data_IF_393700408203
#
_entry.id   IF_393700408203
#
_cell.length_a   1.000
_cell.length_b   1.000
_cell.length_c   1.000
_cell.angle_alpha   90.00
_cell.angle_beta   90.00
_cell.angle_gamma   90.00
#
_symmetry.space_group_name_H-M   'P 1'
#
loop_
_entity.id
_entity.type
_entity.pdbx_description
1 polymer ?
#
# COMPACT_ATOMS: atom_id res chain seq x y z
N UNK A 1 -6.11 9.57 -42.88
CA UNK A 1 -5.99 10.82 -41.92
C UNK A 1 -6.91 11.26 -41.06
N UNK A 2 -7.50 10.37 -40.46
CA UNK A 2 -6.53 9.08 -39.71
C UNK A 2 -7.97 8.34 -38.87
N UNK A 3 -8.26 7.02 -39.35
CA UNK A 3 -9.07 6.01 -38.22
C UNK A 3 -7.76 5.32 -37.65
N UNK A 4 -7.76 5.60 -36.68
CA UNK A 4 -6.90 3.99 -35.43
C UNK A 4 -7.23 4.68 -33.86
N UNK A 5 -7.97 4.05 -33.82
CA UNK A 5 -8.44 4.39 -32.51
C UNK A 5 -9.16 2.63 -31.96
N UNK A 6 -8.12 2.21 -31.83
CA UNK A 6 -8.40 0.47 -30.93
C UNK A 6 -7.08 -0.10 -31.25
N UNK A 7 -6.74 -0.85 -30.23
CA UNK A 7 -6.20 -1.82 -30.11
C UNK A 7 -4.72 -1.72 -28.52
N UNK A 8 -4.39 -2.54 -27.64
CA UNK A 8 -3.20 -2.74 -26.76
C UNK A 8 -2.84 -1.95 -25.43
N UNK A 9 -3.58 -1.75 -24.35
CA UNK A 9 -3.14 -1.77 -23.57
C UNK A 9 -3.30 -3.66 -22.81
N UNK A 10 -2.04 -4.16 -22.33
CA UNK A 10 -2.68 -5.91 -22.01
C UNK A 10 -0.77 -6.00 -21.08
N UNK A 11 -0.68 -6.05 -20.13
CA UNK A 11 0.31 -7.28 -19.14
C UNK A 11 -0.02 -6.12 -17.71
N UNK A 12 -0.60 -6.84 -16.93
CA UNK A 12 -1.40 -7.30 -16.22
C UNK A 12 -2.29 -7.11 -15.12
N UNK A 13 -3.47 -7.02 -15.19
CA UNK A 13 -5.03 -7.19 -14.20
C UNK A 13 -6.15 -6.52 -14.94
N UNK A 14 -6.33 -8.05 -15.79
CA UNK A 14 -7.99 -7.89 -16.13
C UNK A 14 -8.91 -8.58 -15.17
N UNK A 15 -9.99 -9.08 -15.09
CA UNK A 15 -11.15 -8.80 -15.60
C UNK A 15 -12.61 -8.14 -14.55
N UNK A 16 -12.97 -7.29 -14.97
CA UNK A 16 -14.19 -7.37 -15.21
C UNK A 16 -15.43 -5.53 -15.45
N UNK A 17 -15.46 -5.10 -16.44
CA UNK A 17 -16.48 -4.71 -17.18
C UNK A 17 -18.02 -4.02 -16.16
N UNK A 18 -18.59 -2.72 -16.24
CA UNK A 18 -18.91 -2.21 -17.48
C UNK A 18 -18.96 -0.65 -17.61
N UNK A 19 -19.05 0.19 -18.45
CA UNK A 19 -19.56 1.40 -18.66
C UNK A 19 -20.79 1.97 -18.16
N UNK A 20 -20.64 3.65 -17.73
CA UNK A 20 -21.24 4.94 -18.18
C UNK A 20 -20.86 5.94 -18.46
N UNK A 21 -21.15 6.63 -19.29
CA UNK A 21 -20.92 8.02 -19.53
C UNK A 21 -21.02 9.24 -18.56
N UNK A 22 -20.56 10.35 -18.41
CA UNK A 22 -20.59 11.50 -18.94
C UNK A 22 -20.79 13.01 -17.91
N UNK A 23 -19.69 13.44 -17.58
CA UNK A 23 -19.38 14.79 -18.00
C UNK A 23 -18.21 15.88 -17.43
N UNK A 24 -17.76 16.50 -18.23
CA UNK A 24 -16.79 17.12 -17.64
C UNK A 24 -17.06 18.80 -17.15
N UNK A 25 -16.73 18.95 -16.17
CA UNK A 25 -17.24 20.19 -15.73
C UNK A 25 -15.61 21.24 -15.75
N UNK A 26 -14.85 22.15 -16.09
CA UNK A 26 -13.97 22.66 -16.21
C UNK A 26 -14.56 23.42 -14.60
N UNK A 27 -13.41 23.60 -14.07
CA UNK A 27 -13.03 24.16 -12.54
C UNK A 27 -12.14 25.18 -13.14
N UNK A 28 -11.92 26.38 -12.68
CA UNK A 28 -11.13 28.09 -13.03
C UNK A 28 -10.34 27.65 -12.03
N UNK A 29 -8.93 28.38 -12.07
CA UNK A 29 -8.31 28.87 -11.38
C UNK A 29 -8.85 29.62 -10.47
N UNK A 30 -7.80 29.34 -9.26
CA UNK A 30 -7.84 30.26 -8.24
C UNK A 30 -6.49 30.63 -8.04
N UNK A 31 -6.79 31.75 -7.40
CA UNK A 31 -5.24 32.63 -7.45
C UNK A 31 -5.00 32.40 -6.02
N UNK A 32 -3.61 32.52 -5.89
CA UNK A 32 -2.52 32.46 -4.52
C UNK A 32 -3.10 34.22 -3.92
N UNK A 33 -3.05 34.33 -2.47
CA UNK A 33 -2.12 35.15 -1.77
C UNK A 33 -1.20 34.55 -0.76
N UNK A 34 -0.33 35.80 -0.88
CA UNK A 34 1.20 35.92 -0.59
C UNK A 34 1.51 35.53 0.86
N UNK A 35 2.21 35.05 1.07
CA UNK A 35 3.34 34.67 2.39
C UNK A 35 3.34 35.89 3.72
N UNK A 36 3.71 35.46 4.98
CA UNK A 36 4.56 35.99 5.55
C UNK A 36 4.51 35.34 7.20
N UNK A 37 5.78 35.67 7.50
CA UNK A 37 6.42 34.11 8.29
C UNK A 37 6.46 34.85 9.75
N UNK A 38 6.00 33.34 10.49
CA UNK A 38 5.90 33.86 12.29
C UNK A 38 6.61 32.17 12.93
N UNK A 39 7.46 32.47 13.87
CA UNK A 39 8.76 32.37 14.71
C UNK A 39 8.09 30.92 15.27
N UNK A 40 9.09 29.66 15.17
CA UNK A 40 9.20 28.72 15.84
C UNK A 40 9.42 29.15 17.32
N UNK A 41 8.73 28.70 18.05
CA UNK A 41 9.37 28.21 19.37
C UNK A 41 9.15 26.95 20.08
N UNK A 42 9.82 25.97 20.16
CA UNK A 42 9.88 24.48 20.19
C UNK A 42 9.41 24.32 21.50
N UNK A 43 8.21 23.34 21.93
CA UNK A 43 7.64 22.81 22.66
C UNK A 43 8.38 21.62 23.26
N UNK A 44 8.81 21.48 24.28
CA UNK A 44 9.66 20.03 24.45
C UNK A 44 8.43 19.21 25.08
N UNK A 45 7.42 18.29 24.14
CA UNK A 45 6.30 18.24 25.06
C UNK A 45 6.98 16.49 25.04
N UNK A 46 6.43 16.15 26.18
CA UNK A 46 6.48 14.46 26.78
C UNK A 46 6.19 13.91 26.03
N UNK A 47 6.45 12.53 25.22
CA UNK A 47 5.48 11.93 24.93
C UNK A 47 4.92 10.50 25.57
N UNK A 48 3.66 10.97 26.18
CA UNK A 48 2.67 9.73 26.10
C UNK A 48 2.04 9.30 25.30
N UNK A 49 2.50 8.09 25.39
CA UNK A 49 1.86 7.13 23.99
C UNK A 49 0.52 6.53 24.41
N UNK A 50 -0.44 7.30 23.91
CA UNK A 50 -1.57 6.58 23.99
C UNK A 50 -1.67 5.26 23.44
N UNK A 51 -2.49 4.40 23.64
CA UNK A 51 -3.12 3.14 22.72
C UNK A 51 -3.38 3.69 21.70
N UNK A 52 -3.56 3.03 20.43
CA UNK A 52 -4.24 3.02 19.41
C UNK A 52 -5.67 3.12 19.98
N UNK A 53 -6.66 4.10 19.48
CA UNK A 53 -8.20 4.22 19.82
C UNK A 53 -8.53 3.56 18.34
N UNK A 54 -8.39 2.09 18.44
CA UNK A 54 -8.80 1.00 17.15
C UNK A 54 -10.41 0.62 18.17
N UNK A 55 -11.43 0.82 16.83
CA UNK A 55 -12.69 0.31 16.89
C UNK A 55 -12.94 -0.51 15.90
N UNK A 56 -13.73 -1.93 16.35
CA UNK A 56 -14.25 -2.87 15.77
C UNK A 56 -15.95 -2.69 16.33
N UNK A 57 -16.68 -2.07 14.97
CA UNK A 57 -18.39 -2.52 14.80
C UNK A 57 -18.04 -3.41 14.10
N UNK A 58 -19.50 -4.66 14.49
CA UNK A 58 -19.57 -5.50 13.85
C UNK A 58 -21.47 -5.11 13.26
N UNK A 59 -21.90 -4.21 13.63
CA UNK A 59 -22.89 -3.62 13.00
C UNK A 59 -23.58 -2.53 12.64
N UNK A 60 -22.49 -2.43 11.28
CA UNK A 60 -22.86 -1.20 10.40
C UNK A 60 -23.86 -1.32 9.62
N UNK A 61 -24.34 -0.31 9.84
CA UNK A 61 -25.81 0.21 9.31
C UNK A 61 -25.09 1.50 8.07
N UNK A 62 -25.82 1.33 6.88
CA UNK A 62 -25.77 2.65 6.09
C UNK A 62 -27.23 3.07 5.48
N UNK A 63 -27.49 4.26 6.05
CA UNK A 63 -28.78 4.78 6.18
C UNK A 63 -28.64 6.19 4.31
N UNK A 64 -29.37 6.52 3.50
CA UNK A 64 -29.50 7.43 2.54
C UNK A 64 -30.24 8.31 3.32
N UNK A 65 -29.66 9.75 3.31
CA UNK A 65 -31.12 11.15 3.00
C UNK A 65 -31.62 10.79 1.97
N UNK A 66 -32.82 12.15 2.23
CA UNK A 66 -33.30 12.33 0.62
C UNK A 66 -32.59 13.46 0.02
N UNK A 67 -31.33 13.90 0.38
CA UNK A 67 -30.23 14.78 -0.55
C UNK A 67 -29.41 13.64 -1.03
N UNK A 68 -29.54 12.50 -0.83
CA UNK A 68 -28.71 11.85 -1.92
C UNK A 68 -27.26 11.59 -0.60
N UNK A 69 -27.46 11.85 0.18
CA UNK A 69 -26.47 12.15 1.40
C UNK A 69 -26.28 10.94 1.94
N UNK A 70 -25.00 9.96 2.02
CA UNK A 70 -24.83 8.73 2.47
C UNK A 70 -24.59 8.96 3.78
N UNK A 71 -24.49 8.22 4.85
CA UNK A 71 -24.02 7.66 6.52
C UNK A 71 -23.85 6.67 6.67
N UNK A 72 -22.94 6.30 7.42
CA UNK A 72 -22.18 5.40 7.47
C UNK A 72 -22.24 5.40 8.80
N UNK A 73 -22.81 4.74 9.80
CA UNK A 73 -22.87 5.20 11.83
C UNK A 73 -22.52 6.33 11.75
N UNK A 74 -22.15 6.69 12.36
CA UNK A 74 -21.90 8.66 12.46
C UNK A 74 -20.88 9.01 11.55
N UNK A 75 -20.60 8.38 10.78
CA UNK A 75 -19.86 9.00 9.36
C UNK A 75 -20.67 9.49 8.63
N UNK A 76 -20.60 10.37 8.13
CA UNK A 76 -21.09 11.74 7.10
C UNK A 76 -20.05 11.54 5.75
N UNK A 77 -20.75 10.11 4.39
CA UNK A 77 -19.54 9.94 3.74
C UNK A 77 -19.84 11.16 2.39
N UNK A 78 -19.00 11.70 2.05
CA UNK A 78 -18.43 12.79 1.33
C UNK A 78 -18.13 12.41 -0.32
N UNK A 79 -17.08 12.97 -0.61
CA UNK A 79 -17.06 12.71 -2.25
C UNK A 79 -15.72 11.68 -2.00
N UNK A 80 -15.33 11.00 -3.11
CA UNK A 80 -14.46 9.83 -3.50
C UNK A 80 -13.40 10.69 -3.95
N UNK A 81 -12.28 10.12 -3.27
CA UNK A 81 -10.74 10.93 -2.85
C UNK A 81 -10.00 10.02 -3.32
N UNK A 82 -10.24 8.49 -3.87
CA UNK A 82 -9.35 7.53 -4.33
C UNK A 82 -9.93 6.37 -4.90
N UNK A 83 -9.34 5.39 -5.60
CA UNK A 83 -9.66 3.84 -5.81
C UNK A 83 -8.57 3.14 -5.54
N UNK A 84 -8.73 2.25 -4.58
CA UNK A 84 -8.00 0.98 -3.95
C UNK A 84 -7.88 -0.16 -4.38
N UNK A 85 -6.80 -0.91 -4.45
CA UNK A 85 -6.69 -2.91 -5.18
C UNK A 85 -7.92 -3.00 -5.23
N UNK A 86 -9.40 -2.75 -4.00
CA UNK A 86 -9.69 -3.82 -3.67
C UNK A 86 -11.00 -3.01 -3.45
N UNK A 87 -11.26 -1.68 -3.61
CA UNK A 87 -12.44 -0.66 -3.25
C UNK A 87 -11.84 0.65 -3.71
N UNK A 88 -12.95 1.59 -2.77
CA UNK A 88 -13.32 3.08 -3.13
C UNK A 88 -12.48 3.78 -1.78
N UNK A 89 -12.11 4.79 -1.96
CA UNK A 89 -11.60 5.63 -0.71
C UNK A 89 -12.65 6.96 -1.24
N UNK A 90 -12.94 7.26 0.21
CA UNK A 90 -14.27 8.24 0.13
C UNK A 90 -13.55 9.40 1.51
N UNK A 91 -13.32 10.74 1.36
CA UNK A 91 -13.24 11.23 2.57
C UNK A 91 -15.08 11.88 3.34
N UNK A 92 -15.03 11.56 5.05
CA UNK A 92 -16.14 11.56 5.54
C UNK A 92 -15.74 12.26 6.75
N UNK A 93 -17.10 12.69 7.80
CA UNK A 93 -17.08 13.59 8.39
C UNK A 93 -17.74 12.94 9.66
N UNK A 94 -16.40 12.48 10.93
CA UNK A 94 -17.31 11.90 12.15
C UNK A 94 -18.35 13.10 12.73
N UNK A 95 -19.54 13.15 12.30
CA UNK A 95 -20.70 13.94 12.29
C UNK A 95 -21.04 14.04 14.15
N UNK A 96 -20.02 13.38 15.03
CA UNK A 96 -20.08 13.38 16.42
C UNK A 96 -18.90 14.43 16.95
N UNK A 97 -17.79 14.29 16.41
CA UNK A 97 -16.70 15.53 16.48
C UNK A 97 -16.31 16.06 15.64
N UNK A 98 -16.97 15.97 14.13
CA UNK A 98 -16.33 17.21 13.15
C UNK A 98 -15.06 16.60 13.11
N UNK A 99 -14.54 15.67 12.94
CA UNK A 99 -12.98 15.24 12.56
C UNK A 99 -13.55 14.51 11.53
N UNK A 100 -12.27 14.87 10.39
CA UNK A 100 -12.18 14.28 8.90
C UNK A 100 -11.54 13.03 8.68
N UNK A 101 -12.11 11.80 7.81
CA UNK A 101 -11.11 10.87 7.58
C UNK A 101 -11.58 10.33 6.75
N UNK A 102 -10.79 9.40 6.09
CA UNK A 102 -10.88 8.60 4.55
C UNK A 102 -11.73 6.86 5.06
N UNK A 103 -12.25 6.58 3.98
CA UNK A 103 -13.09 5.27 4.40
C UNK A 103 -12.50 4.69 3.22
N UNK A 104 -12.15 3.55 3.46
CA UNK A 104 -11.51 2.42 2.56
C UNK A 104 -13.13 1.90 2.65
N UNK A 105 -14.22 1.64 1.44
CA UNK A 105 -15.11 0.53 1.32
C UNK A 105 -14.98 -0.66 0.02
N UNK A 106 -15.16 -1.66 0.90
CA UNK A 106 -15.11 -2.77 0.04
C UNK A 106 -16.25 -3.95 0.05
N UNK A 107 -16.72 -4.49 -1.40
CA UNK A 107 -17.49 -5.44 -1.69
C UNK A 107 -16.93 -6.45 -1.70
N UNK A 108 -17.52 -7.34 -0.13
CA UNK A 108 -17.52 -8.50 -0.16
C UNK A 108 -17.58 -9.70 -1.34
N UNK A 109 -19.37 -9.35 -2.01
CA UNK A 109 -19.24 -10.29 -3.64
C UNK A 109 -17.90 -10.14 -4.55
N UNK A 110 -17.59 -8.91 -4.52
CA UNK A 110 -17.05 -9.23 -5.72
C UNK A 110 -15.31 -9.40 -5.27
N UNK A 111 -15.53 -9.40 -3.80
CA UNK A 111 -13.91 -10.16 -3.81
C UNK A 111 -14.11 -11.58 -3.42
N UNK A 112 -15.65 -12.38 -3.36
CA UNK A 112 -16.20 -13.98 -3.86
C UNK A 112 -16.02 -13.81 -5.24
N UNK A 113 -16.24 -12.94 -6.10
CA UNK A 113 -16.35 -13.62 -7.60
C UNK A 113 -15.41 -13.44 -7.87
N UNK A 114 -14.31 -12.57 -7.51
CA UNK A 114 -12.70 -12.49 -8.11
C UNK A 114 -12.36 -14.07 -7.41
N UNK A 115 -12.77 -14.19 -6.63
CA UNK A 115 -11.96 -15.90 -6.12
C UNK A 115 -12.51 -16.88 -6.65
N UNK A 116 -13.95 -16.68 -7.02
CA UNK A 116 -14.67 -17.91 -7.82
C UNK A 116 -14.26 -17.98 -9.24
N UNK A 117 -13.63 -16.79 -10.10
CA UNK A 117 -13.22 -16.68 -11.29
C UNK A 117 -11.69 -16.96 -11.40
N UNK A 118 -10.76 -17.05 -10.43
CA UNK A 118 -9.32 -17.98 -10.07
C UNK A 118 -9.46 -19.43 -10.10
N UNK A 119 -10.43 -19.75 -9.53
CA UNK A 119 -11.02 -21.06 -9.45
C UNK A 119 -11.33 -22.03 -10.53
N UNK A 120 -12.52 -20.99 -11.51
CA UNK A 120 -12.74 -21.48 -12.35
C UNK A 120 -12.14 -21.42 -14.08
N UNK A 121 -11.19 -20.81 -14.12
CA UNK A 121 -9.95 -20.79 -14.48
C UNK A 121 -9.13 -21.83 -14.80
N UNK A 122 -8.93 -23.02 -14.27
CA UNK A 122 -8.27 -24.14 -14.33
C UNK A 122 -9.28 -24.64 -16.00
N UNK A 123 -8.30 -25.03 -16.90
CA UNK A 123 -8.95 -25.81 -17.99
C UNK A 123 -9.37 -27.05 -17.28
N UNK A 124 -11.00 -27.57 -17.26
CA UNK A 124 -11.02 -28.51 -18.14
C UNK A 124 -10.48 -29.41 -19.24
N UNK A 125 -9.48 -30.47 -19.13
CA UNK A 125 -9.22 -31.19 -20.01
C UNK A 125 -10.13 -31.67 -20.67
N UNK A 126 -10.35 -31.45 -22.10
CA UNK A 126 -11.23 -31.84 -22.93
C UNK A 126 -10.16 -32.07 -24.11
N UNK A 127 -9.82 -34.02 -24.18
CA UNK A 127 -9.33 -34.33 -25.04
C UNK A 127 -8.88 -33.26 -26.73
N UNK A 128 -7.67 -32.96 -26.99
CA UNK A 128 -7.45 -32.88 -28.29
C UNK A 128 -6.12 -31.94 -28.91
N UNK A 129 -4.77 -32.61 -28.95
CA UNK A 129 -3.50 -32.00 -29.07
C UNK A 129 -3.40 -30.26 -29.69
N UNK A 130 -2.82 -29.83 -29.55
CA UNK A 130 -1.21 -30.04 -29.22
C UNK A 130 -0.55 -28.66 -28.21
N UNK A 131 0.68 -28.96 -27.52
CA UNK A 131 1.10 -28.03 -26.73
C UNK A 131 0.92 -28.39 -25.37
N UNK A 132 1.52 -29.74 -24.80
CA UNK A 132 1.79 -30.13 -23.77
C UNK A 132 3.52 -30.85 -23.25
N UNK A 133 3.90 -30.45 -22.59
CA UNK A 133 3.87 -30.97 -21.23
C UNK A 133 5.21 -30.49 -19.99
N UNK A 134 5.64 -29.83 -20.38
CA UNK A 134 6.99 -28.87 -19.19
C UNK A 134 6.33 -28.23 -18.22
N UNK A 135 6.61 -28.82 -16.93
CA UNK A 135 6.79 -27.99 -15.85
C UNK A 135 5.03 -28.54 -14.95
N UNK A 136 5.05 -29.65 -14.59
CA UNK A 136 4.24 -30.25 -13.16
C UNK A 136 4.39 -30.15 -11.95
N UNK A 137 5.72 -29.49 -11.59
CA UNK A 137 6.36 -29.15 -10.06
C UNK A 137 5.89 -28.36 -9.37
N UNK A 138 5.40 -27.02 -9.90
CA UNK A 138 4.67 -25.69 -9.66
C UNK A 138 3.59 -26.22 -8.53
N UNK A 139 2.58 -26.96 -8.47
CA UNK A 139 1.62 -27.33 -7.36
C UNK A 139 1.67 -27.99 -5.85
N UNK A 140 2.96 -28.19 -5.91
CA UNK A 140 3.57 -28.80 -4.23
C UNK A 140 3.63 -28.60 -3.04
N UNK A 141 4.31 -26.99 -3.62
CA UNK A 141 5.37 -26.03 -2.58
C UNK A 141 4.84 -25.76 -1.62
N UNK A 142 3.90 -25.26 -1.65
CA UNK A 142 3.02 -24.32 -0.77
C UNK A 142 1.63 -24.44 -0.96
N UNK A 143 0.76 -24.47 0.51
CA UNK A 143 -0.04 -25.03 0.66
C UNK A 143 -1.02 -23.58 -0.32
N UNK A 144 -1.76 -24.13 -1.26
CA UNK A 144 -2.08 -23.67 -2.44
C UNK A 144 -3.87 -23.26 -1.92
N UNK A 145 -4.31 -23.13 -1.48
CA UNK A 145 -5.91 -23.06 -0.66
C UNK A 145 -6.44 -21.78 -0.33
N UNK A 146 -5.55 -21.07 0.23
CA UNK A 146 -5.80 -19.67 1.02
C UNK A 146 -5.63 -18.49 0.59
N UNK A 147 -4.12 -18.48 0.33
CA UNK A 147 -3.37 -17.32 -0.38
C UNK A 147 -3.95 -16.50 -2.13
N UNK A 148 -4.92 -16.81 -2.57
CA UNK A 148 -5.67 -16.64 -3.52
C UNK A 148 -7.06 -16.15 -3.23
N UNK A 149 -7.28 -15.41 -2.12
CA UNK A 149 -8.62 -15.08 -1.44
C UNK A 149 -8.45 -13.22 -0.95
N UNK A 150 -9.32 -12.77 -2.18
CA UNK A 150 -9.20 -11.06 -2.04
C UNK A 150 -9.29 -10.71 -0.47
N UNK A 151 -10.43 -11.78 0.33
CA UNK A 151 -10.81 -11.17 1.53
C UNK A 151 -9.17 -11.69 2.87
N UNK A 152 -8.58 -12.29 2.57
CA UNK A 152 -7.39 -12.88 3.03
C UNK A 152 -6.70 -11.81 3.43
N UNK A 153 -6.32 -11.12 1.79
CA UNK A 153 -5.34 -9.85 1.90
C UNK A 153 -5.85 -8.72 2.63
N UNK A 154 -7.52 -8.26 2.52
CA UNK A 154 -8.27 -7.58 3.42
C UNK A 154 -7.99 -7.35 4.62
N UNK A 155 -8.27 -9.06 5.30
CA UNK A 155 -8.17 -9.29 6.69
C UNK A 155 -6.88 -9.03 6.75
N UNK A 156 -5.58 -9.64 6.58
CA UNK A 156 -4.35 -9.36 6.69
C UNK A 156 -4.04 -8.10 6.87
N UNK A 157 -4.22 -6.78 6.00
CA UNK A 157 -4.13 -5.32 6.03
C UNK A 157 -4.42 -4.82 7.31
N UNK A 158 -6.03 -5.71 7.53
CA UNK A 158 -6.36 -4.56 9.14
C UNK A 158 -5.75 -5.66 9.79
N UNK A 159 -5.56 -6.99 10.10
CA UNK A 159 -4.24 -7.60 11.32
C UNK A 159 -2.69 -6.71 11.58
N UNK A 160 -2.26 -6.09 10.75
CA UNK A 160 -1.66 -5.48 10.38
C UNK A 160 -1.53 -4.26 10.97
N UNK A 161 -2.75 -3.32 10.54
CA UNK A 161 -2.74 -1.93 10.97
C UNK A 161 -3.29 -1.99 12.45
N UNK A 162 -4.16 -2.85 12.86
CA UNK A 162 -4.70 -2.78 14.58
C UNK A 162 -3.10 -3.08 15.18
N UNK A 163 -2.08 -3.55 14.83
CA UNK A 163 -1.24 -3.39 15.50
C UNK A 163 0.26 -2.41 15.28
N UNK A 164 0.07 -1.73 14.27
CA UNK A 164 0.97 -0.62 14.38
C UNK A 164 0.51 0.64 14.77
N UNK A 165 1.40 1.84 14.83
CA UNK A 165 1.27 2.81 15.20
C UNK A 165 2.35 3.71 15.49
N UNK A 166 2.40 4.44 14.25
CA UNK A 166 3.88 4.95 13.97
C UNK A 166 3.41 6.36 13.32
N UNK A 167 3.81 7.60 13.99
CA UNK A 167 3.43 8.73 13.04
C UNK A 167 3.75 8.89 11.58
N UNK A 168 4.66 7.66 10.89
CA UNK A 168 5.08 7.84 9.48
C UNK A 168 4.17 6.78 8.78
N UNK A 169 2.85 6.38 9.43
CA UNK A 169 2.02 5.42 9.13
C UNK A 169 0.52 5.86 8.82
N UNK A 170 -0.09 5.61 7.88
CA UNK A 170 -1.41 5.90 8.17
C UNK A 170 -2.14 5.00 9.49
N UNK A 171 -2.87 5.81 10.46
CA UNK A 171 -3.69 5.18 11.66
C UNK A 171 -4.90 4.65 11.04
N UNK A 172 -5.30 3.34 11.06
CA UNK A 172 -6.65 2.91 11.33
C UNK A 172 -7.54 3.38 12.52
N UNK A 173 -8.82 4.11 12.08
CA UNK A 173 -9.56 4.05 13.93
C UNK A 173 -10.64 2.88 13.69
N UNK A 174 -11.24 3.04 12.94
CA UNK A 174 -12.62 1.91 12.52
C UNK A 174 -12.57 0.89 11.79
N UNK A 175 -12.88 -0.28 11.86
CA UNK A 175 -13.78 -1.14 11.13
C UNK A 175 -15.07 -1.41 11.72
N UNK A 176 -15.75 -1.21 10.62
CA UNK A 176 -17.02 -1.65 10.48
C UNK A 176 -17.69 -2.75 9.09
N UNK A 177 -18.11 -3.47 10.14
CA UNK A 177 -18.55 -4.83 9.29
C UNK A 177 -19.85 -4.86 9.07
N UNK A 178 -20.83 -4.59 7.79
CA UNK A 178 -22.01 -5.10 7.54
C UNK A 178 -22.81 -6.19 8.29
N UNK A 179 -23.10 -6.93 8.74
CA UNK A 179 -23.82 -8.29 8.93
C UNK A 179 -24.34 -8.81 8.16
N UNK A 180 -25.17 -7.85 7.75
CA UNK A 180 -26.41 -8.08 6.64
C UNK A 180 -26.14 -7.66 5.01
N UNK A 181 -25.32 -6.98 4.89
CA UNK A 181 -25.34 -6.12 3.62
C UNK A 181 -23.67 -7.14 3.28
N UNK A 182 -23.37 -6.26 1.45
CA UNK A 182 -21.77 -6.85 1.06
C UNK A 182 -20.54 -6.21 1.40
N UNK A 183 -20.86 -4.94 2.25
CA UNK A 183 -19.89 -3.90 2.90
C UNK A 183 -18.90 -4.24 3.68
N UNK A 184 -17.64 -3.85 3.56
CA UNK A 184 -16.50 -4.39 4.88
C UNK A 184 -16.20 -2.38 4.94
N UNK A 185 -15.76 -2.10 5.62
CA UNK A 185 -15.23 -0.04 5.30
C UNK A 185 -14.07 0.15 6.86
N UNK A 186 -12.78 0.17 6.11
CA UNK A 186 -12.01 0.64 7.15
C UNK A 186 -11.62 2.18 7.31
N UNK A 187 -12.35 2.97 8.33
CA UNK A 187 -11.98 4.32 8.67
C UNK A 187 -10.49 4.63 8.96
N UNK A 188 -9.67 5.29 8.17
CA UNK A 188 -8.25 5.64 8.49
C UNK A 188 -8.03 7.44 8.62
N UNK A 189 -7.01 7.39 9.35
CA UNK A 189 -6.49 9.13 9.17
C UNK A 189 -7.04 9.52 7.48
N UNK A 190 -7.13 10.80 7.92
CA UNK A 190 -6.84 11.28 6.59
C UNK A 190 -5.72 12.08 6.15
N UNK A 191 -4.48 12.05 4.83
CA UNK A 191 -3.75 12.51 5.08
C UNK A 191 -4.08 13.57 3.13
N UNK A 192 -4.29 14.89 3.98
CA UNK A 192 -4.97 15.65 3.38
C UNK A 192 -4.27 16.16 2.12
N UNK A 193 -2.92 16.22 1.52
CA UNK A 193 -2.19 16.68 1.00
C UNK A 193 -2.27 15.51 -0.32
N UNK A 194 -2.70 14.40 0.20
CA UNK A 194 -2.94 13.44 -0.93
C UNK A 194 -1.54 12.22 -1.10
N UNK A 195 -1.60 11.90 -2.24
CA UNK A 195 -0.02 11.12 -2.77
C UNK A 195 1.01 11.83 -2.53
N UNK A 196 2.35 11.35 -2.52
CA UNK A 196 3.29 12.54 -1.82
C UNK A 196 3.77 13.08 -3.61
N UNK A 197 3.46 11.76 -5.11
CA UNK A 197 3.65 11.88 -6.23
C UNK A 197 3.12 11.07 -6.75
N UNK A 198 2.25 12.24 -7.87
CA UNK A 198 1.22 11.22 -8.67
C UNK A 198 1.98 11.03 -9.83
N UNK A 199 2.67 9.88 -9.58
CA UNK A 199 3.36 9.42 -11.05
C UNK A 199 2.51 9.10 -12.95
N UNK A 200 3.43 9.65 -13.74
CA UNK A 200 2.87 9.01 -15.21
C UNK A 200 4.43 8.68 -15.67
N UNK A 201 3.49 7.37 -15.81
CA UNK A 201 4.86 6.41 -16.67
C UNK A 201 4.93 7.02 -17.61
N UNK A 202 4.27 7.48 -19.12
CA UNK A 202 4.70 8.20 -20.07
C UNK A 202 5.55 9.64 -20.09
N UNK A 203 5.13 9.86 -18.52
CA UNK A 203 5.87 11.68 -19.63
C UNK A 203 6.92 11.90 -17.66
N UNK A 204 7.56 12.40 -18.27
CA UNK A 204 8.29 13.24 -16.79
C UNK A 204 7.05 13.88 -16.30
N UNK A 205 7.62 14.08 -14.68
CA UNK A 205 6.62 15.04 -13.90
C UNK A 205 8.04 16.12 -13.02
N UNK A 206 7.41 17.19 -12.80
CA UNK A 206 8.40 18.10 -11.79
C UNK A 206 8.66 17.77 -10.88
N UNK A 207 10.07 17.30 -10.61
CA UNK A 207 10.95 16.96 -9.49
C UNK A 207 10.97 17.81 -8.68
N UNK A 208 11.16 17.29 -7.28
CA UNK A 208 11.02 17.60 -6.26
C UNK A 208 12.72 18.57 -5.94
N UNK A 209 12.42 19.18 -4.71
CA UNK A 209 13.79 19.86 -4.27
C UNK A 209 14.87 18.92 -3.58
N UNK A 210 15.98 18.54 -3.65
CA UNK A 210 16.67 17.72 -2.41
C UNK A 210 16.43 18.02 -1.33
N UNK A 211 15.99 18.93 -0.91
CA UNK A 211 15.79 19.26 0.81
C UNK A 211 14.47 18.66 0.86
N UNK A 212 13.46 18.68 0.08
CA UNK A 212 12.40 18.42 0.31
C UNK A 212 12.23 16.50 0.42
N UNK A 213 12.98 15.89 -0.79
CA UNK A 213 13.32 14.62 -0.99
C UNK A 213 13.97 14.20 0.44
N UNK A 214 14.92 14.61 0.93
CA UNK A 214 15.24 14.28 2.06
C UNK A 214 14.32 14.22 3.24
N UNK A 215 13.28 15.27 3.30
CA UNK A 215 12.58 15.50 4.33
C UNK A 215 11.73 14.08 4.35
N UNK A 216 11.25 14.10 3.26
CA UNK A 216 10.12 12.87 2.95
C UNK A 216 10.76 11.47 2.77
N UNK A 217 12.28 10.87 2.46
CA UNK A 217 13.03 10.07 2.51
C UNK A 217 12.82 9.48 4.31
N UNK A 218 13.45 10.95 5.17
CA UNK A 218 13.17 10.56 6.26
C UNK A 218 12.34 9.76 7.43
N UNK A 219 11.24 9.97 6.70
CA UNK A 219 9.86 9.88 7.21
C UNK A 219 9.91 8.70 6.77
N UNK A 220 10.09 8.20 5.65
CA UNK A 220 9.96 7.13 4.71
C UNK A 220 10.84 5.85 5.57
N UNK A 221 12.13 6.25 6.00
CA UNK A 221 12.99 5.80 6.83
C UNK A 221 12.47 5.42 7.98
N UNK A 222 11.92 6.04 8.91
CA UNK A 222 11.17 5.85 10.14
C UNK A 222 10.64 4.82 10.27
N UNK A 223 9.76 5.05 9.17
CA UNK A 223 8.25 4.23 9.06
C UNK A 223 8.84 2.99 8.54
N UNK A 224 9.72 2.32 7.56
CA UNK A 224 9.44 1.29 7.21
C UNK A 224 10.60 0.82 8.30
N UNK A 225 11.54 1.20 9.01
CA UNK A 225 12.53 0.25 10.18
C UNK A 225 11.50 0.23 10.87
N UNK A 226 10.28 0.86 11.57
CA UNK A 226 9.42 0.61 12.54
C UNK A 226 8.94 -0.76 12.20
N UNK A 227 8.39 -0.62 10.90
CA UNK A 227 7.29 -1.97 10.38
C UNK A 227 8.47 -3.30 10.06
N UNK A 228 9.87 -3.20 9.78
CA UNK A 228 10.92 -4.48 9.73
C UNK A 228 11.22 -4.53 11.10
N UNK A 229 11.15 -3.94 12.29
CA UNK A 229 11.08 -3.92 13.98
C UNK A 229 9.92 -4.81 14.40
N UNK A 230 8.81 -4.98 13.60
CA UNK A 230 7.50 -5.61 13.83
C UNK A 230 7.62 -6.93 13.14
N UNK A 231 8.14 -7.08 12.70
CA UNK A 231 8.63 -8.48 11.56
C UNK A 231 7.47 -8.51 10.33
N UNK A 232 7.42 -6.95 9.82
CA UNK A 232 6.66 -6.70 8.79
C UNK A 232 7.32 -5.74 7.45
N UNK A 233 7.34 -6.64 6.27
CA UNK A 233 7.52 -6.11 5.08
C UNK A 233 6.56 -5.02 4.33
N UNK A 234 6.71 -4.17 3.94
CA UNK A 234 5.52 -3.56 3.01
C UNK A 234 5.46 -4.05 1.41
N UNK A 235 6.44 -3.97 0.89
CA UNK A 235 6.52 -4.87 -0.53
C UNK A 235 5.99 -4.14 -1.36
N UNK A 236 5.63 -2.83 -1.28
CA UNK A 236 5.12 -2.09 -2.47
C UNK A 236 5.13 -0.94 -1.83
N UNK A 237 6.37 -0.56 -2.33
CA UNK A 237 7.03 0.86 -1.53
C UNK A 237 6.86 1.38 -2.77
N UNK A 238 6.10 2.75 -3.28
CA UNK A 238 5.97 3.72 -4.25
C UNK A 238 5.53 4.90 -4.43
N UNK A 239 5.43 6.12 -4.71
CA UNK A 239 5.06 7.43 -4.27
C UNK A 239 3.36 7.15 -4.21
N UNK A 240 2.84 6.23 -5.06
CA UNK A 240 1.26 6.26 -4.84
C UNK A 240 1.01 5.61 -3.46
N UNK A 241 1.87 4.89 -2.81
CA UNK A 241 1.59 4.72 -1.03
C UNK A 241 1.84 5.31 -0.58
N UNK A 242 2.68 6.45 -0.49
CA UNK A 242 3.05 7.50 0.19
C UNK A 242 2.52 8.74 -0.06
N UNK A 243 1.65 9.37 1.29
CA UNK A 243 0.77 10.26 1.52
C UNK A 243 1.29 11.04 2.40
N UNK A 244 1.34 12.53 2.56
CA UNK A 244 1.14 13.85 2.89
C UNK A 244 0.06 14.24 3.66
N UNK A 245 0.42 13.82 5.24
CA UNK A 245 -1.02 14.69 5.97
C UNK A 245 -0.29 16.46 5.82
N UNK A 246 -1.63 16.78 6.77
CA UNK A 246 -1.85 18.35 6.68
C UNK A 246 -0.50 19.46 6.86
N UNK A 247 0.43 18.91 7.78
CA UNK A 247 1.86 19.27 8.44
C UNK A 247 2.64 18.73 7.68
N UNK A 248 2.78 17.86 5.99
CA UNK A 248 3.89 17.52 5.38
C UNK A 248 4.80 16.23 5.74
N UNK A 249 4.00 15.75 6.90
CA UNK A 249 4.52 14.54 7.23
C UNK A 249 4.24 13.26 6.37
N UNK A 250 5.16 12.49 5.87
CA UNK A 250 5.09 11.48 4.80
C UNK A 250 4.71 10.30 5.81
N UNK A 251 3.61 9.56 5.25
CA UNK A 251 2.73 8.55 5.66
C UNK A 251 2.73 7.50 5.03
N UNK A 252 3.02 6.11 5.42
CA UNK A 252 2.63 5.20 4.39
C UNK A 252 1.56 4.51 4.35
N UNK A 253 1.13 4.21 3.54
CA UNK A 253 -0.09 3.58 3.23
C UNK A 253 -0.67 2.37 2.30
N UNK A 254 -1.22 1.33 2.76
CA UNK A 254 -1.70 0.01 1.89
C UNK A 254 -0.84 -0.85 1.92
N UNK A 255 -1.33 -1.66 3.03
CA UNK A 255 -0.49 -3.21 3.24
C UNK A 255 -1.25 -4.44 2.62
N UNK A 256 -2.13 -4.01 1.65
CA UNK A 256 -2.54 -5.15 1.27
C UNK A 256 -1.69 -6.36 0.90
N UNK A 257 -0.30 -6.09 0.05
CA UNK A 257 0.61 -7.51 -0.21
C UNK A 257 1.52 -7.33 0.87
N UNK A 258 0.93 -6.39 1.96
CA UNK A 258 2.39 -6.76 2.73
C UNK A 258 2.89 -8.05 3.61
N UNK A 259 4.18 -8.38 3.43
CA UNK A 259 4.69 -10.03 4.30
C UNK A 259 4.72 -9.57 5.76
N UNK A 260 4.60 -10.80 6.66
CA UNK A 260 4.88 -10.88 7.92
C UNK A 260 5.57 -11.59 8.19
N UNK A 261 6.85 -11.83 8.95
CA UNK A 261 7.36 -13.18 9.40
C UNK A 261 7.84 -13.34 11.03
N UNK A 262 8.32 -13.94 11.69
CA UNK A 262 8.51 -14.36 13.04
C UNK A 262 9.85 -14.55 12.99
N UNK A 263 10.21 -14.04 13.75
CA UNK A 263 11.97 -14.03 14.08
C UNK A 263 12.37 -13.13 12.93
N UNK A 264 13.98 -13.14 12.95
CA UNK A 264 14.61 -12.92 11.50
C UNK A 264 14.50 -13.35 10.32
N UNK A 265 13.79 -14.19 10.31
CA UNK A 265 13.48 -15.19 9.03
C UNK A 265 12.55 -14.15 7.79
N UNK A 266 12.83 -13.41 7.23
CA UNK A 266 12.65 -12.45 6.06
C UNK A 266 12.16 -13.43 4.51
N UNK A 267 12.68 -14.41 4.48
CA UNK A 267 13.14 -15.08 3.54
C UNK A 267 11.80 -15.21 2.39
N UNK A 268 11.67 -14.68 1.36
CA UNK A 268 10.13 -15.54 0.88
C UNK A 268 10.45 -15.91 -1.20
N UNK A 269 9.73 -16.74 -1.11
CA UNK A 269 9.78 -17.56 -2.65
C UNK A 269 8.78 -16.48 -3.71
N UNK A 270 7.96 -15.63 -3.18
CA UNK A 270 6.96 -15.17 -4.60
C UNK A 270 6.62 -13.73 -3.32
N UNK A 271 7.40 -12.96 -4.45
CA UNK A 271 6.26 -11.08 -3.97
C UNK A 271 5.92 -10.75 -4.60
N UNK A 272 4.59 -9.94 -4.91
CA UNK A 272 3.85 -9.27 -5.60
C UNK A 272 3.92 -8.17 -5.64
N UNK A 273 4.10 -7.38 -6.79
CA UNK A 273 4.47 -6.01 -6.34
C UNK A 273 4.35 -5.37 -7.38
N UNK A 274 4.83 -3.75 -7.18
CA UNK A 274 4.57 -3.00 -8.78
C UNK A 274 5.93 -2.86 -9.63
N UNK A 275 5.84 -3.77 -10.49
CA UNK A 275 7.12 -4.09 -11.39
C UNK A 275 8.15 -2.77 -11.03
N UNK A 276 8.29 -1.83 -12.05
CA UNK A 276 9.28 -0.85 -12.38
C UNK A 276 9.68 -0.54 -10.80
N UNK A 277 9.28 -1.05 -9.61
CA UNK A 277 9.84 -0.86 -8.07
C UNK A 277 10.09 -1.89 -7.45
N UNK A 278 10.41 -3.23 -8.26
CA UNK A 278 10.89 -4.40 -8.19
C UNK A 278 12.18 -4.86 -7.60
N UNK A 279 12.87 -5.03 -7.21
CA UNK A 279 14.17 -5.39 -6.97
C UNK A 279 14.85 -6.49 -8.12
N UNK A 280 16.03 -6.51 -8.20
CA UNK A 280 16.34 -7.40 -9.24
C UNK A 280 16.53 -8.76 -9.08
N UNK A 281 16.22 -9.17 -7.73
CA UNK A 281 16.49 -10.39 -7.24
C UNK A 281 14.87 -10.89 -7.01
N UNK A 282 13.90 -10.33 -7.33
CA UNK A 282 12.57 -10.57 -7.26
C UNK A 282 12.34 -10.98 -9.17
N UNK A 283 13.05 -10.38 -9.72
CA UNK A 283 13.15 -10.34 -11.55
C UNK A 283 13.78 -12.03 -11.66
N UNK A 284 14.27 -12.80 -10.29
CA UNK A 284 14.95 -14.04 -10.70
C UNK A 284 13.31 -15.11 -10.36
N UNK A 285 13.05 -16.06 -11.06
CA UNK A 285 11.82 -17.15 -10.35
C UNK A 285 12.84 -18.03 -9.70
N UNK A 286 11.64 -18.60 -8.46
CA UNK A 286 12.22 -19.29 -7.72
C UNK A 286 13.30 -19.19 -6.69
N UNK A 287 14.00 -17.87 -6.46
CA UNK A 287 14.80 -17.55 -5.44
C UNK A 287 13.92 -16.90 -4.19
N UNK A 288 14.78 -17.56 -3.03
CA UNK A 288 14.57 -17.05 -1.86
C UNK A 288 15.09 -15.82 -1.73
N UNK A 289 14.50 -14.82 -1.53
CA UNK A 289 14.89 -13.47 -1.03
C UNK A 289 13.93 -12.69 0.26
N UNK A 290 15.42 -11.89 0.73
CA UNK A 290 15.10 -10.80 1.60
C UNK A 290 14.07 -10.01 1.19
N UNK A 291 12.77 -9.89 2.01
CA UNK A 291 12.05 -8.85 1.86
C UNK A 291 12.57 -7.60 2.41
N UNK A 292 13.36 -7.51 3.24
CA UNK A 292 14.00 -6.45 3.97
C UNK A 292 14.39 -5.46 2.84
N UNK A 293 15.95 -6.11 2.04
CA UNK A 293 16.38 -5.97 1.30
C UNK A 293 15.72 -5.24 -0.05
N UNK A 294 14.25 -6.11 -0.44
CA UNK A 294 13.37 -5.64 -1.34
C UNK A 294 12.81 -4.27 -1.02
N UNK A 295 12.31 -4.25 0.25
CA UNK A 295 11.82 -2.99 0.70
C UNK A 295 13.03 -2.18 0.39
N UNK A 296 14.41 -1.69 0.57
CA UNK A 296 15.46 -0.63 1.06
C UNK A 296 15.58 -0.98 -0.78
N UNK A 297 15.25 -1.38 -1.69
CA UNK A 297 15.76 -1.31 -3.35
C UNK A 297 14.39 -0.28 -3.67
N UNK A 298 12.71 -0.80 -3.23
CA UNK A 298 11.65 0.02 -3.40
C UNK A 298 11.87 1.52 -3.36
N UNK A 299 12.26 1.75 -1.92
CA UNK A 299 12.45 3.22 -1.11
C UNK A 299 13.90 3.77 -2.40
N UNK A 300 14.71 3.60 -2.73
CA UNK A 300 15.60 3.70 -3.72
C UNK A 300 14.93 4.19 -4.90
N UNK A 301 13.97 3.11 -5.74
CA UNK A 301 13.15 3.33 -7.00
C UNK A 301 12.59 4.96 -6.29
N UNK A 302 11.67 4.89 -5.49
CA UNK A 302 10.73 6.19 -4.77
C UNK A 302 11.59 7.28 -4.62
N UNK A 303 12.41 7.32 -4.02
CA UNK A 303 13.95 8.45 -3.76
C UNK A 303 13.71 9.13 -5.36
N UNK A 304 14.36 8.29 -6.15
CA UNK A 304 14.61 8.39 -7.69
C UNK A 304 13.35 9.35 -8.14
N UNK A 305 12.15 8.97 -7.96
CA UNK A 305 11.14 9.29 -8.26
C UNK A 305 11.14 10.76 -8.05
N UNK A 306 11.18 10.97 -6.80
CA UNK A 306 10.93 12.53 -5.98
C UNK A 306 11.86 13.19 -6.94
N UNK A 307 13.03 12.79 -6.60
CA UNK A 307 14.40 13.47 -7.18
C UNK A 307 14.14 14.18 -8.92
N UNK A 308 13.93 13.09 -9.60
CA UNK A 308 14.14 13.20 -10.77
C UNK A 308 12.45 13.03 -11.72
N UNK A 309 10.85 12.79 -10.88
CA UNK A 309 10.14 13.36 -11.83
C UNK A 309 9.77 11.88 -12.79
N UNK A 310 10.97 11.04 -12.98
CA UNK A 310 10.79 10.18 -13.68
C UNK A 310 11.15 8.43 -13.53
N UNK A 311 11.28 7.28 -13.83
CA UNK A 311 11.32 6.14 -13.26
C UNK A 311 12.50 5.25 -13.87
N UNK A 312 13.50 5.41 -13.31
CA UNK A 312 15.39 4.88 -13.60
C UNK A 312 15.54 3.82 -14.40
N UNK A 313 14.05 2.76 -14.41
CA UNK A 313 13.70 1.78 -15.50
C UNK A 313 12.07 1.72 -15.86
N UNK A 314 12.13 1.88 -17.38
CA UNK A 314 10.59 2.37 -17.87
C UNK A 314 10.67 1.32 -19.12
N UNK A 315 10.00 -0.16 -19.41
CA UNK A 315 9.83 -0.47 -20.04
C UNK A 315 8.43 -0.87 -20.31
N UNK A 316 7.70 -1.02 -21.32
CA UNK A 316 6.18 -1.74 -21.90
C UNK A 316 5.61 -3.09 -21.74
N UNK A 317 6.95 -3.63 -22.07
CA UNK A 317 6.93 -5.72 -22.07
C UNK A 317 8.08 -5.65 -20.69
N UNK A 318 6.35 -6.41 -19.66
CA UNK A 318 7.11 -7.06 -18.44
C UNK A 318 8.37 -7.58 -18.25
N UNK A 319 8.79 -8.70 -19.44
CA UNK A 319 10.13 -9.51 -19.51
C UNK A 319 10.95 -8.70 -19.76
N UNK A 320 11.15 -7.45 -20.86
CA UNK A 320 12.15 -6.57 -20.87
C UNK A 320 12.61 -5.57 -19.65
N UNK A 321 11.53 -5.27 -19.40
CA UNK A 321 11.50 -4.45 -17.87
C UNK A 321 12.47 -5.12 -16.62
N UNK A 322 11.89 -6.64 -16.68
CA UNK A 322 12.43 -6.98 -15.29
C UNK A 322 14.14 -7.06 -16.06
N UNK A 323 14.39 -7.97 -17.78
CA UNK A 323 16.08 -7.55 -17.98
C UNK A 323 16.51 -6.36 -17.83
N UNK A 324 15.82 -4.81 -17.74
CA UNK A 324 16.96 -3.81 -17.57
C UNK A 324 16.93 -3.56 -16.26
N UNK A 325 16.17 -3.88 -15.33
CA UNK A 325 16.03 -3.67 -13.85
C UNK A 325 17.07 -4.64 -13.27
N UNK A 326 17.53 -6.11 -14.01
CA UNK A 326 18.65 -6.35 -13.96
C UNK A 326 20.23 -6.45 -13.90
N UNK A 327 19.99 -5.67 -15.25
CA UNK A 327 21.41 -5.64 -16.14
C UNK A 327 21.49 -4.37 -17.02
N UNK A 328 20.55 -3.44 -16.31
CA UNK A 328 21.03 -1.78 -16.74
C UNK A 328 21.67 -1.47 -15.64
N UNK A 329 23.08 -0.57 -15.78
CA UNK A 329 23.58 0.15 -14.84
C UNK A 329 22.59 1.42 -14.65
N UNK A 330 22.85 1.90 -13.63
CA UNK A 330 21.98 3.17 -13.21
C UNK A 330 23.44 4.19 -13.06
N UNK A 331 22.44 5.07 -13.88
CA UNK A 331 23.74 6.56 -14.22
C UNK A 331 22.80 7.39 -13.22
N UNK A 332 23.35 8.26 -12.30
CA UNK A 332 22.67 8.78 -11.60
C UNK A 332 23.10 10.58 -12.41
N UNK A 333 22.28 11.08 -12.72
CA UNK A 333 22.59 12.66 -13.34
C UNK A 333 23.30 13.75 -12.57
N UNK A 334 24.10 14.63 -13.38
CA UNK A 334 25.48 14.93 -11.79
C UNK A 334 24.69 16.12 -11.68
N UNK A 335 23.50 16.80 -11.68
CA UNK A 335 22.63 17.92 -10.82
C UNK A 335 22.00 17.59 -9.89
N UNK A 336 22.70 16.44 -8.83
CA UNK A 336 22.58 16.49 -7.55
C UNK A 336 23.54 16.51 -6.76
N UNK A 337 23.47 16.43 -5.68
CA UNK A 337 24.97 16.44 -4.33
C UNK A 337 25.65 15.15 -4.38
N UNK A 338 27.01 15.32 -4.17
CA UNK A 338 28.00 14.48 -3.94
C UNK A 338 27.04 13.16 -2.96
N UNK A 339 26.42 13.68 -1.89
CA UNK A 339 25.99 12.62 -1.06
C UNK A 339 25.00 12.17 -1.57
N UNK A 340 24.17 12.65 -2.08
CA UNK A 340 22.95 12.20 -2.55
C UNK A 340 22.96 10.98 -3.76
N UNK A 341 24.07 11.63 -4.67
CA UNK A 341 24.86 10.53 -5.48
C UNK A 341 25.48 8.91 -4.87
N UNK A 342 25.78 9.14 -4.35
CA UNK A 342 26.64 8.39 -3.03
C UNK A 342 25.57 7.49 -2.40
N UNK A 343 24.45 8.03 -2.33
CA UNK A 343 23.10 7.51 -1.73
C UNK A 343 22.45 6.06 -2.49
N UNK A 344 22.10 6.80 -4.30
CA UNK A 344 21.92 6.34 -5.06
C UNK A 344 22.68 4.70 -5.38
N UNK A 345 24.07 4.78 -5.98
CA UNK A 345 24.61 4.12 -6.30
C UNK A 345 24.75 2.75 -4.99
N UNK A 346 24.12 3.06 -3.73
CA UNK A 346 24.71 2.25 -2.68
C UNK A 346 22.99 1.95 -2.12
N UNK A 347 21.71 2.40 -1.97
CA UNK A 347 20.64 1.91 -2.29
C UNK A 347 20.46 1.22 -3.72
N UNK A 348 20.48 1.50 -4.49
CA UNK A 348 19.85 0.91 -5.91
C UNK A 348 21.12 -0.11 -5.95
N UNK A 349 21.86 -0.40 -5.37
CA UNK A 349 23.38 -1.86 -5.75
C UNK A 349 22.53 -2.94 -5.74
N UNK A 350 22.32 -3.47 -7.00
CA UNK A 350 21.79 -4.53 -7.53
C UNK A 350 21.91 -6.04 -6.62
N UNK A 351 23.24 -6.31 -6.29
CA UNK A 351 23.64 -7.34 -5.39
C UNK A 351 23.06 -6.78 -3.84
N UNK A 352 22.04 -7.83 -3.55
CA UNK A 352 21.10 -7.67 -2.09
C UNK A 352 22.22 -7.53 -0.78
N UNK A 353 23.18 -8.25 -1.15
CA UNK A 353 23.86 -8.16 0.23
C UNK A 353 25.06 -7.57 0.13
N UNK A 354 25.32 -6.78 -0.84
CA UNK A 354 26.10 -5.76 -0.95
C UNK A 354 25.55 -4.04 -0.84
N UNK A 355 23.84 -4.26 -1.20
CA UNK A 355 23.23 -3.39 -0.86
C UNK A 355 23.13 -2.64 0.51
N UNK A 356 23.06 -0.93 0.53
CA UNK A 356 23.03 -0.48 1.70
C UNK A 356 21.81 -1.17 2.43
N UNK A 357 22.33 -1.29 3.86
CA UNK A 357 21.04 -2.28 5.07
C UNK A 357 20.37 -0.92 5.99
N UNK A 358 19.39 -1.06 6.43
CA UNK A 358 18.63 0.32 6.81
C UNK A 358 19.54 0.67 8.40
N UNK A 359 20.49 -0.65 8.54
CA UNK A 359 21.24 0.32 9.79
C UNK A 359 22.46 1.64 9.50
N UNK A 360 22.63 1.44 8.53
CA UNK A 360 23.52 2.29 7.45
C UNK A 360 22.88 3.13 6.84
N UNK A 361 21.80 2.97 6.37
CA UNK A 361 20.85 4.02 5.68
C UNK A 361 20.61 5.26 6.69
N UNK A 362 20.29 5.25 7.70
CA UNK A 362 19.99 6.16 8.52
C UNK A 362 20.93 6.72 8.84
N UNK A 363 22.74 6.39 8.80
CA UNK A 363 22.70 6.97 9.44
C UNK A 363 23.96 8.09 8.18
N UNK A 364 23.17 7.47 7.04
CA UNK A 364 23.96 8.22 5.98
C UNK A 364 24.05 9.51 5.84
N UNK A 365 25.12 10.27 5.13
CA UNK A 365 25.93 11.19 4.90
C UNK A 365 24.68 12.01 4.48
N UNK A 366 24.11 11.91 3.31
CA UNK A 366 22.94 12.89 3.29
C UNK A 366 21.81 12.51 3.72
N UNK A 367 21.26 11.36 4.47
CA UNK A 367 20.49 11.49 5.01
C UNK A 367 20.30 12.90 6.43
N UNK A 368 21.49 12.45 6.85
CA UNK A 368 21.79 13.14 8.45
C UNK A 368 22.66 14.47 8.05
N UNK A 369 22.44 14.68 6.78
CA UNK A 369 23.34 16.26 6.96
C UNK A 369 24.64 16.41 7.24
N UNK A 370 25.69 15.11 6.80
CA UNK A 370 27.04 14.74 7.49
C UNK A 370 26.67 14.76 8.75
N UNK A 371 25.77 14.14 9.40
CA UNK A 371 26.04 14.36 11.07
C UNK A 371 25.43 15.69 11.72
N UNK A 372 24.38 16.28 10.91
CA UNK A 372 24.60 18.16 11.58
C UNK A 372 22.71 17.72 11.71
N UNK A 373 22.29 16.63 11.41
CA UNK A 373 20.87 16.32 11.74
C UNK A 373 20.47 14.93 11.50
N UNK A 374 20.90 14.16 12.80
CA UNK A 374 21.09 13.26 12.82
C UNK A 374 19.43 12.41 12.98
N UNK A 375 18.83 10.91 12.52
CA UNK A 375 17.72 10.62 13.21
C UNK A 375 17.44 10.37 14.51
N UNK A 376 16.17 10.19 15.42
CA UNK A 376 15.94 10.03 16.68
C UNK A 376 16.75 8.15 16.61
N UNK A 377 16.76 7.78 17.59
CA UNK A 377 17.40 5.93 17.99
C UNK A 377 16.67 5.22 17.51
N UNK A 378 17.31 4.38 17.19
CA UNK A 378 16.81 3.09 17.01
C UNK A 378 15.90 2.96 17.67
N UNK A 379 15.81 2.22 19.03
CA UNK A 379 15.45 2.31 20.31
C UNK A 379 13.51 2.73 20.32
N UNK A 380 14.07 4.74 20.52
CA UNK A 380 12.94 5.62 20.03
C UNK A 380 12.01 5.06 19.10
N UNK A 381 12.82 4.89 17.87
CA UNK A 381 12.00 4.64 16.63
C UNK A 381 10.70 3.70 16.79
N UNK A 382 11.59 2.75 17.46
CA UNK A 382 11.01 1.34 17.90
C UNK A 382 10.21 0.78 19.21
N UNK A 383 10.32 1.43 19.93
CA UNK A 383 9.34 1.45 20.87
C UNK A 383 8.10 1.23 20.91
N UNK A 384 7.24 0.30 21.84
CA UNK A 384 6.38 0.11 21.73
C UNK A 384 5.84 -1.25 21.37
N UNK A 385 6.49 -2.51 21.19
CA UNK A 385 6.37 -3.39 20.26
C UNK A 385 5.60 -4.30 20.74
N UNK A 386 4.89 -4.13 19.48
CA UNK A 386 3.33 -5.08 19.55
C UNK A 386 3.60 -6.70 19.65
N UNK A 387 3.32 -7.38 20.80
CA UNK A 387 3.08 -9.15 20.38
C UNK A 387 3.44 -9.31 19.18
N UNK A 388 4.08 -10.61 18.61
CA UNK A 388 3.97 -11.27 17.72
C UNK A 388 2.19 -11.48 16.76
N UNK A 389 2.19 -11.43 15.70
CA UNK A 389 0.94 -11.85 15.10
C UNK A 389 0.87 -13.34 14.96
N UNK A 390 0.45 -14.17 16.13
CA UNK A 390 0.36 -15.41 16.52
C UNK A 390 -1.05 -15.70 15.50
N UNK A 391 -0.75 -16.72 14.63
CA UNK A 391 -2.08 -17.95 14.38
C UNK A 391 -3.15 -17.66 14.62
N UNK A 392 -3.39 -17.51 15.98
CA UNK A 392 -4.51 -17.07 16.53
C UNK A 392 -5.48 -15.86 16.72
N UNK A 393 -4.55 -14.68 16.64
CA UNK A 393 -5.32 -13.78 15.78
C UNK A 393 -5.32 -13.48 14.48
N UNK A 394 -4.55 -13.97 13.64
CA UNK A 394 -5.23 -14.55 12.64
C UNK A 394 -6.50 -15.20 12.34
N UNK A 395 -6.29 -16.38 13.30
CA UNK A 395 -7.88 -17.61 13.39
C UNK A 395 -8.95 -16.92 14.19
N UNK A 396 -8.66 -15.57 14.73
CA UNK A 396 -9.45 -14.96 15.21
C UNK A 396 -10.58 -13.87 14.25
N UNK A 397 -9.50 -13.26 13.89
CA UNK A 397 -9.93 -12.09 12.83
C UNK A 397 -10.97 -13.02 11.64
N UNK A 398 -11.01 -13.65 11.56
CA UNK A 398 -10.96 -14.71 10.59
C UNK A 398 -12.39 -15.35 10.49
N UNK A 399 -12.06 -16.10 11.75
CA UNK A 399 -13.62 -16.61 12.78
C UNK A 399 -14.80 -15.42 13.38
N UNK A 400 -14.10 -13.89 13.15
CA UNK A 400 -15.15 -12.87 13.64
C UNK A 400 -16.02 -12.67 12.69
N UNK A 401 -15.43 -12.47 11.99
CA UNK A 401 -15.70 -11.65 10.14
C UNK A 401 -16.58 -13.16 9.57
N UNK A 402 -15.92 -14.17 10.01
CA UNK A 402 -16.61 -15.54 9.23
C UNK A 402 -17.88 -16.13 10.06
N UNK A 403 -17.45 -15.50 11.57
CA UNK A 403 -19.13 -16.03 12.70
C UNK A 403 -19.74 -14.90 11.74
N UNK A 404 -19.79 -13.67 11.88
CA UNK A 404 -20.82 -12.54 11.09
C UNK A 404 -21.11 -13.62 9.90
N UNK A 405 -20.42 -13.51 8.84
CA UNK A 405 -20.97 -14.50 7.37
C UNK A 405 -21.73 -15.66 7.65
N UNK A 406 -21.16 -16.36 8.87
CA UNK A 406 -22.18 -17.60 8.90
C UNK A 406 -23.57 -17.46 9.47
N UNK A 407 -23.75 -16.60 10.52
CA UNK A 407 -24.59 -16.31 11.03
C UNK A 407 -25.59 -15.46 9.56
N UNK A 408 -25.28 -15.38 8.88
CA UNK A 408 -26.26 -14.58 7.93
C UNK A 408 -26.79 -16.20 7.12
N UNK A 409 -25.70 -17.10 6.73
CA UNK A 409 -26.28 -18.38 6.55
C UNK A 409 -27.19 -19.05 6.99
N UNK A 410 -27.20 -18.87 8.54
CA UNK A 410 -28.55 -19.64 9.38
C UNK A 410 -29.12 -19.11 9.37
N UNK A 411 -29.25 -17.43 9.64
CA UNK A 411 -30.24 -16.62 9.45
C UNK A 411 -31.43 -16.84 8.28
N UNK A 412 -30.55 -16.93 7.08
CA UNK A 412 -30.91 -16.95 5.67
C UNK A 412 -32.14 -18.57 5.64
N UNK A 413 -31.27 -19.49 6.44
CA UNK A 413 -31.94 -20.70 6.14
C UNK A 413 -32.86 -20.75 7.00
N UNK A 414 -32.89 -20.34 8.35
CA UNK A 414 -34.30 -20.04 9.20
C UNK A 414 -35.66 -19.40 8.76
N UNK A 415 -35.25 -18.29 7.55
CA UNK A 415 -36.26 -17.42 6.95
C UNK A 415 -37.15 -18.37 6.08
N UNK A 416 -36.33 -19.54 5.32
CA UNK A 416 -36.87 -20.30 3.83
C UNK A 416 -38.07 -21.33 4.33
N UNK A 417 -37.90 -21.65 5.62
CA UNK A 417 -38.54 -22.60 6.40
C UNK A 417 -40.47 -22.18 6.90
N UNK A 418 -40.28 -21.18 6.33
CA UNK A 418 -41.69 -20.63 7.40
C UNK A 418 -42.37 -20.05 5.97
N UNK A 419 -43.08 -20.51 4.88
CA UNK A 419 -44.46 -20.05 4.66
C UNK A 419 -45.00 -21.27 3.60
#
# INVERSE_FOLDING_TARGET
MDEKRLYFMQSLSDICLDDNLGKKNKISSFSQPKSDPLSFKGDSGTFFHDKPHFKETLDAVTTENDDGCKMLNQYLIKQKIGKGSYGTVNWCIDTLTGKEYAIKDFSKIQLRKVHKCSRFQQPKLSSGSFLSDDFPFYRNLCNHAESDNPLYFIQKEINIMKKINHKNIVSMIEVLDDPHGDSLYMVLELCEKGVVMDMDVNNAISPYSENECRKWFRDLILGIEYLHAHGICHCDIKPENLLLSKDGTLKIADFGISKTFTGDNDSFCRIKGTPAFMAPELCVFDHVVSCKAADIWSMGITLWCLAFGYLPFNESDIMKLYDIIKTQKIVVPDHVSPELKDLFEKILEKDPEKRIKMCDLRQHDWVTLNGKDPMISYEENTMGVVHEISNKDFKMTISTIQKTINKINFVQIFKNISY
#
